data_IF_059718598309
#
_entry.id   IF_059718598309
#
_cell.length_a   1.000
_cell.length_b   1.000
_cell.length_c   1.000
_cell.angle_alpha   90.00
_cell.angle_beta   90.00
_cell.angle_gamma   90.00
#
_symmetry.space_group_name_H-M   'P 1'
#
loop_
_entity.id
_entity.type
_entity.pdbx_description
1 polymer ?
#
# COMPACT_ATOMS: atom_id res chain seq x y z
N UNK A 1 20.62 11.76 6.56
CA UNK A 1 20.07 11.45 4.62
C UNK A 1 18.40 11.66 5.10
N UNK A 2 18.02 12.89 5.04
CA UNK A 2 16.33 12.89 5.17
C UNK A 2 15.86 13.31 3.70
N UNK A 3 16.28 11.95 2.86
CA UNK A 3 15.91 12.47 1.45
C UNK A 3 14.28 11.86 1.44
N UNK A 4 13.68 12.15 0.01
CA UNK A 4 12.21 11.86 -0.08
C UNK A 4 12.20 10.05 -0.50
N UNK A 5 13.27 9.93 -1.26
CA UNK A 5 13.19 8.22 -1.93
C UNK A 5 13.68 7.36 -0.25
N UNK A 6 14.29 7.85 0.66
CA UNK A 6 14.88 7.37 1.81
C UNK A 6 13.68 7.12 2.71
N UNK A 7 12.50 8.27 2.74
CA UNK A 7 11.18 8.12 3.57
C UNK A 7 10.36 6.97 3.09
N UNK A 8 10.35 6.78 1.30
CA UNK A 8 9.71 5.80 0.61
C UNK A 8 9.92 4.82 0.87
N UNK A 9 11.40 4.42 1.08
CA UNK A 9 11.58 3.07 1.30
C UNK A 9 11.68 3.24 2.55
N UNK A 10 11.63 3.16 3.49
CA UNK A 10 10.85 2.89 4.70
C UNK A 10 9.39 2.79 5.38
N UNK A 11 8.44 3.48 4.56
CA UNK A 11 7.38 3.58 4.47
C UNK A 11 7.04 2.03 3.53
N UNK A 12 7.85 1.50 2.54
CA UNK A 12 7.17 0.26 1.65
C UNK A 12 6.44 0.90 0.45
N UNK A 13 6.37 2.24 0.30
CA UNK A 13 5.99 2.91 -0.74
C UNK A 13 6.93 3.05 -2.20
N UNK A 14 6.29 3.09 -3.91
CA UNK A 14 7.05 3.11 -4.48
C UNK A 14 7.71 4.54 -4.15
N UNK A 15 9.23 4.77 -5.41
CA UNK A 15 10.01 5.58 -4.99
C UNK A 15 10.10 6.79 -6.25
N UNK A 16 9.86 5.94 -7.66
CA UNK A 16 10.06 6.64 -8.88
C UNK A 16 8.77 7.22 -8.80
N UNK A 17 8.05 8.01 -8.22
CA UNK A 17 6.63 8.99 -8.54
C UNK A 17 5.58 8.46 -8.75
N UNK A 18 5.43 6.94 -8.98
CA UNK A 18 4.50 6.17 -9.07
C UNK A 18 2.92 6.68 -8.01
N UNK A 19 1.80 6.33 -9.01
CA UNK A 19 0.90 6.99 -8.18
C UNK A 19 0.07 5.70 -6.52
N UNK A 20 -0.10 6.12 -5.87
CA UNK A 20 -0.25 5.08 -5.04
C UNK A 20 -1.11 5.03 -3.78
N UNK A 21 -2.41 5.56 -4.94
CA UNK A 21 -3.93 5.26 -4.42
C UNK A 21 -4.10 3.76 -4.75
N UNK A 22 -4.26 3.48 -6.15
CA UNK A 22 -5.35 2.45 -6.63
C UNK A 22 -3.54 1.35 -6.90
N UNK A 23 -2.54 1.65 -7.61
CA UNK A 23 -1.98 0.52 -8.11
C UNK A 23 -0.40 0.67 -7.56
N UNK A 24 -0.77 -0.38 -6.38
CA UNK A 24 1.03 -0.31 -5.89
C UNK A 24 0.78 -1.42 -4.98
N UNK A 25 0.69 -2.70 -5.43
CA UNK A 25 0.32 -3.52 -4.44
C UNK A 25 2.06 -4.41 -4.88
N UNK A 26 2.48 -4.44 -5.68
CA UNK A 26 3.88 -5.03 -5.52
C UNK A 26 4.92 -4.66 -4.33
N UNK A 27 4.68 -3.01 -3.92
CA UNK A 27 5.80 -2.13 -3.90
C UNK A 27 4.46 -2.58 -1.90
N UNK A 28 3.37 -2.21 -1.88
CA UNK A 28 2.75 -1.86 -0.58
C UNK A 28 2.37 -3.18 -0.16
N UNK A 29 2.55 -4.88 -0.65
CA UNK A 29 2.01 -5.73 -0.19
C UNK A 29 0.19 -6.05 -0.91
N UNK A 30 -0.24 -7.26 -0.17
CA UNK A 30 -1.19 -7.61 -0.49
C UNK A 30 -2.68 -6.43 0.22
N UNK A 31 -3.57 -6.63 0.12
CA UNK A 31 -5.00 -5.71 0.16
C UNK A 31 -4.94 -6.05 1.49
N UNK A 32 -4.47 -5.20 2.87
CA UNK A 32 -4.69 -4.98 4.06
C UNK A 32 -6.41 -4.09 4.07
N UNK A 33 -7.71 -4.97 4.11
CA UNK A 33 -8.65 -4.39 4.09
C UNK A 33 -9.25 -3.78 6.05
N UNK A 34 -9.37 -1.91 5.87
CA UNK A 34 -9.40 -1.98 7.57
C UNK A 34 -10.99 -1.92 7.40
N UNK A 35 -11.38 -2.67 7.01
CA UNK A 35 -12.89 -2.81 7.37
C UNK A 35 -13.49 -4.64 8.05
N UNK A 36 -13.58 -4.64 9.26
CA UNK A 36 -14.51 -6.29 9.69
C UNK A 36 -15.60 -5.75 9.31
N UNK A 37 -16.16 -5.48 8.04
CA UNK A 37 -17.33 -5.61 7.14
C UNK A 37 -17.56 -7.07 7.16
N UNK A 38 -18.23 -8.17 8.03
CA UNK A 38 -18.49 -9.36 7.78
C UNK A 38 -18.64 -9.47 6.35
N UNK A 39 -17.48 -10.67 5.97
CA UNK A 39 -17.72 -11.16 4.27
C UNK A 39 -19.04 -12.23 4.82
N UNK A 40 -20.15 -11.70 4.48
CA UNK A 40 -21.16 -11.92 4.43
C UNK A 40 -20.74 -13.60 3.32
N UNK A 41 -20.26 -14.63 4.14
CA UNK A 41 -20.27 -15.62 3.45
C UNK A 41 -21.52 -16.07 2.47
N UNK A 42 -21.12 -15.73 1.02
CA UNK A 42 -23.02 -15.84 0.48
C UNK A 42 -22.98 -17.25 0.14
N UNK A 43 -24.50 -18.41 0.80
CA UNK A 43 -24.39 -19.61 0.50
C UNK A 43 -24.56 -19.53 -0.88
#
# INVERSE_FOLDING_TARGET
>A
IGSYQGTRHRKGLPVRGQRTHTNARTRKGPKKTVANKKIAVRK
#
